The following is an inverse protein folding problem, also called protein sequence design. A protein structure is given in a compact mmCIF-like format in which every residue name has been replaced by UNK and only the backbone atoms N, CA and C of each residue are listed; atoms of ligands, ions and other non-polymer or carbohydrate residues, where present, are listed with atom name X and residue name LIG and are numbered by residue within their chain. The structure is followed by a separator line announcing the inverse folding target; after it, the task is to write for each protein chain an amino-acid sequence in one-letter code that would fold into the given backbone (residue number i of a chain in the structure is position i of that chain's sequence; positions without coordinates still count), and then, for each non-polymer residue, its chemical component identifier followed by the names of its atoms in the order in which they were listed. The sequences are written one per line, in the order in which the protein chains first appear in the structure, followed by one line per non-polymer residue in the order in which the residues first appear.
data_IF_610647767216
#
_entry.id   IF_610647767216
#
_cell.length_a   1.000
_cell.length_b   1.000
_cell.length_c   1.000
_cell.angle_alpha   90.00
_cell.angle_beta   90.00
_cell.angle_gamma   90.00
#
_symmetry.space_group_name_H-M   'P 1'
#
loop_
_entity.id
_entity.type
_entity.pdbx_description
1 polymer ?
#
# COMPACT_ATOMS: atom_id res chain seq x y z
N UNK A 1 12.46 1.32 -37.16
CA UNK A 1 12.91 1.03 -35.65
C UNK A 1 11.99 1.83 -34.48
N UNK A 2 11.68 0.91 -33.58
CA UNK A 2 10.52 2.48 -32.61
C UNK A 2 11.25 2.43 -31.87
N UNK A 3 11.93 3.80 -31.81
CA UNK A 3 12.11 4.00 -30.63
C UNK A 3 11.50 4.86 -29.31
N UNK A 4 10.82 3.67 -29.12
CA UNK A 4 10.08 3.91 -27.25
C UNK A 4 11.06 4.83 -26.18
N UNK A 5 10.82 5.88 -26.60
CA UNK A 5 11.53 7.66 -26.59
C UNK A 5 11.08 6.59 -24.72
N UNK A 6 12.53 6.68 -23.43
CA UNK A 6 12.52 6.12 -22.68
C UNK A 6 11.31 6.45 -21.47
N UNK A 7 11.03 8.16 -22.05
CA UNK A 7 10.29 8.53 -20.86
C UNK A 7 8.44 7.94 -20.82
N UNK A 8 8.04 7.43 -22.17
CA UNK A 8 6.75 6.43 -22.32
C UNK A 8 6.77 5.67 -21.68
N UNK A 9 7.87 4.82 -21.57
CA UNK A 9 8.12 3.69 -21.08
C UNK A 9 7.91 3.77 -18.84
N UNK A 10 8.14 5.13 -19.12
CA UNK A 10 7.95 5.66 -17.41
C UNK A 10 6.49 6.04 -17.31
N UNK A 11 5.62 6.42 -18.12
CA UNK A 11 4.48 6.46 -18.20
C UNK A 11 3.89 4.88 -18.17
N UNK A 12 4.28 4.10 -18.70
CA UNK A 12 3.94 2.60 -18.83
C UNK A 12 3.74 2.32 -17.01
N UNK A 13 4.66 2.10 -16.82
CA UNK A 13 5.53 2.03 -15.46
C UNK A 13 4.44 2.34 -14.52
N UNK A 14 4.60 3.91 -14.41
CA UNK A 14 3.64 4.53 -13.41
C UNK A 14 2.14 3.81 -13.49
N UNK A 15 1.32 3.98 -14.60
CA UNK A 15 0.02 3.59 -14.53
C UNK A 15 -0.20 2.07 -14.36
N UNK A 16 0.57 0.91 -14.91
CA UNK A 16 0.56 -0.26 -14.24
C UNK A 16 0.94 -0.07 -12.55
N UNK A 17 1.69 0.48 -12.39
CA UNK A 17 2.19 0.36 -10.80
C UNK A 17 1.16 1.09 -9.99
N UNK A 18 0.93 2.14 -10.39
CA UNK A 18 -0.44 2.71 -9.74
C UNK A 18 -1.70 1.64 -9.52
N UNK A 19 -2.14 1.32 -10.57
CA UNK A 19 -3.58 0.07 -10.93
C UNK A 19 -3.13 -0.77 -9.97
N UNK A 20 -1.81 -1.71 -9.85
CA UNK A 20 -1.50 -2.60 -9.33
C UNK A 20 -1.38 -2.58 -7.84
N UNK A 21 -1.28 -1.42 -7.20
CA UNK A 21 -1.02 -0.91 -6.00
C UNK A 21 -2.62 -0.53 -5.40
N UNK A 22 -3.59 0.23 -6.43
CA UNK A 22 -4.91 0.28 -5.61
C UNK A 22 -5.27 -1.48 -5.52
N UNK A 23 -5.41 -2.32 -6.16
CA UNK A 23 -5.95 -3.82 -6.31
C UNK A 23 -5.08 -4.25 -5.10
N UNK A 24 -3.77 -4.35 -4.67
CA UNK A 24 -2.95 -4.81 -3.53
C UNK A 24 -3.98 -4.10 -2.11
N UNK A 25 -3.64 -2.87 -2.29
CA UNK A 25 -4.73 -1.85 -0.83
C UNK A 25 -6.18 -2.47 -1.11
N UNK A 26 -6.91 -2.33 -1.77
CA UNK A 26 -8.03 -3.15 -1.28
C UNK A 26 -7.76 -4.67 -1.14
N UNK A 27 -7.26 -5.95 -1.48
CA UNK A 27 -7.11 -6.53 -1.32
C UNK A 27 -6.70 -6.89 0.30
N UNK A 28 -5.64 -6.17 0.74
CA UNK A 28 -5.13 -5.76 1.93
C UNK A 28 -6.08 -5.24 2.92
N UNK A 29 -6.96 -4.02 3.09
CA UNK A 29 -7.55 -3.81 3.38
C UNK A 29 -9.24 -4.89 3.63
N UNK A 30 -9.66 -5.84 2.51
CA UNK A 30 -10.62 -6.73 3.07
C UNK A 30 -10.22 -7.80 3.80
N UNK A 31 -8.40 -8.40 3.62
CA UNK A 31 -8.02 -9.25 4.15
C UNK A 31 -8.09 -8.68 5.95
N UNK A 32 -7.51 -7.63 5.76
CA UNK A 32 -7.42 -6.94 7.47
C UNK A 32 -8.95 -7.05 8.08
N UNK A 33 -10.06 -6.93 7.43
CA UNK A 33 -11.62 -6.99 7.89
C UNK A 33 -11.63 -8.20 7.97
N UNK A 34 -11.35 -9.40 7.87
CA UNK A 34 -11.38 -11.07 8.47
C UNK A 34 -10.68 -10.88 9.38
N UNK A 35 -8.93 -10.23 9.49
CA UNK A 35 -8.06 -11.09 10.74
C UNK A 35 -7.80 -9.76 11.39
N UNK A 36 -8.29 -8.52 11.30
CA UNK A 36 -8.08 -7.87 12.79
C UNK A 36 -8.59 -8.33 14.29
N UNK A 37 -7.74 -7.94 14.70
CA UNK A 37 -8.08 -8.13 16.29
C UNK A 37 -9.05 -7.07 16.89
N UNK A 38 -10.23 -7.92 17.51
CA UNK A 38 -10.83 -7.29 18.37
C UNK A 38 -10.77 -7.04 19.51
N UNK A 39 -11.59 -5.78 20.21
CA UNK A 39 -11.08 -5.50 21.62
C UNK A 39 -12.10 -6.52 21.67
N UNK A 40 -11.19 -6.80 23.42
CA UNK A 40 -11.75 -8.67 23.60
C UNK A 40 -11.41 -9.74 23.69
N UNK A 41 -11.17 -9.87 22.65
CA UNK A 41 -10.79 -11.59 22.41
C UNK A 41 -9.01 -11.83 23.24
N UNK A 42 -9.97 -13.38 23.52
CA UNK A 42 -8.28 -13.68 24.53
C UNK A 42 -6.84 -13.61 23.43
N UNK A 43 -5.87 -13.41 24.70
CA UNK A 43 -5.04 -13.27 23.40
C UNK A 43 -4.38 -13.97 22.31
N UNK A 44 -4.11 -13.05 21.69
CA UNK A 44 -4.42 -13.81 20.09
C UNK A 44 -3.51 -14.06 19.29
N UNK A 45 -3.53 -15.43 18.75
CA UNK A 45 -3.08 -16.54 18.79
C UNK A 45 -1.91 -16.54 18.19
N UNK A 46 -0.60 -16.91 17.63
CA UNK A 46 0.68 -16.74 17.23
C UNK A 46 0.85 -16.61 15.52
N UNK A 47 -0.22 -17.24 15.60
CA UNK A 47 -0.41 -17.21 13.63
C UNK A 47 -1.13 -15.78 13.43
N UNK A 48 -2.15 -15.61 14.12
CA UNK A 48 -2.93 -13.83 13.70
C UNK A 48 -1.57 -12.74 14.35
N UNK A 49 -1.05 -12.74 15.11
CA UNK A 49 -0.08 -11.79 15.18
C UNK A 49 0.57 -11.64 13.77
N UNK A 50 1.13 -13.05 13.33
CA UNK A 50 2.34 -13.17 12.35
C UNK A 50 1.20 -12.62 10.88
N UNK A 51 0.08 -12.96 10.72
CA UNK A 51 -0.88 -12.34 9.86
C UNK A 51 -0.70 -11.11 9.47
N UNK A 52 -1.33 -10.68 10.92
CA UNK A 52 -1.10 -8.47 11.18
C UNK A 52 -0.23 -8.16 10.78
N UNK A 53 1.21 -8.53 10.96
CA UNK A 53 2.57 -8.43 11.14
C UNK A 53 2.83 -8.03 9.12
N UNK A 54 2.60 -9.29 8.84
CA UNK A 54 2.58 -9.63 7.22
C UNK A 54 1.78 -8.62 6.43
N UNK A 55 0.42 -7.96 7.35
CA UNK A 55 -0.47 -7.36 6.38
C UNK A 55 0.28 -6.07 6.71
N UNK A 56 0.50 -5.27 7.58
CA UNK A 56 1.40 -4.52 8.00
C UNK A 56 2.31 -3.77 7.60
N UNK A 57 3.02 -4.64 7.35
CA UNK A 57 4.06 -5.12 5.84
C UNK A 57 4.32 -4.83 4.61
N UNK A 58 2.97 -5.45 4.18
CA UNK A 58 2.30 -5.13 2.49
C UNK A 58 1.36 -3.92 2.47
N UNK A 59 0.97 -2.69 3.88
CA UNK A 59 0.69 -1.81 3.58
C UNK A 59 1.87 -0.69 3.73
N UNK A 60 3.43 -0.81 3.96
CA UNK A 60 4.44 -0.30 3.94
C UNK A 60 4.98 -0.66 2.35
N UNK A 61 4.61 -1.81 1.83
CA UNK A 61 5.36 -1.67 0.82
C UNK A 61 4.73 -1.42 -0.34
N UNK A 62 3.32 -1.02 -0.41
CA UNK A 62 2.06 -0.69 -0.99
C UNK A 62 2.71 0.73 -1.24
N UNK A 63 3.00 1.20 0.01
CA UNK A 63 3.35 3.07 -0.14
C UNK A 63 4.52 2.87 -0.86
N UNK A 64 5.55 2.25 -0.76
CA UNK A 64 7.04 2.49 -1.51
C UNK A 64 6.04 2.13 -3.07
N UNK A 65 5.47 1.17 -3.38
CA UNK A 65 5.21 1.09 -4.93
C UNK A 65 4.27 2.05 -5.20
N UNK A 66 3.48 2.65 -4.20
CA UNK A 66 2.70 3.93 -4.89
C UNK A 66 3.39 5.51 -4.85
N UNK A 67 4.63 5.24 -4.06
CA UNK A 67 5.48 6.89 -4.38
C UNK A 67 6.23 6.55 -5.44
N UNK A 68 6.77 5.36 -6.64
CA UNK A 68 7.52 5.31 -7.22
C UNK A 68 6.29 5.11 -8.89
N UNK A 69 4.97 4.69 -8.59
CA UNK A 69 3.68 5.29 -9.41
C UNK A 69 4.20 6.63 -9.61
N UNK A 70 3.84 7.46 -8.80
CA UNK A 70 3.69 9.10 -8.45
C UNK A 70 5.16 9.26 -9.23
N UNK A 71 6.05 9.34 -8.67
CA UNK A 71 7.84 9.88 -9.13
C UNK A 71 7.67 9.06 -10.78
N UNK A 72 7.32 8.39 -10.89
CA UNK A 72 7.62 7.94 -12.86
C UNK A 72 6.36 8.37 -13.26
N UNK A 73 5.45 8.84 -13.03
CA UNK A 73 4.17 9.70 -13.98
C UNK A 73 4.58 10.92 -13.82
N UNK A 74 5.49 11.70 -13.02
CA UNK A 74 5.56 12.65 -12.50
C UNK A 74 6.84 12.89 -13.83
N UNK A 75 7.55 11.99 -13.70
CA UNK A 75 8.96 12.29 -14.88
C UNK A 75 8.69 11.78 -16.02
N UNK A 76 7.52 10.77 -16.36
CA UNK A 76 6.77 10.65 -17.95
C UNK A 76 6.03 11.48 -17.99
N UNK A 77 4.59 12.97 -17.53
CA UNK A 77 4.21 13.35 -17.55
C UNK A 77 4.40 14.48 -18.92
N UNK A 78 5.53 14.30 -19.80
CA UNK A 78 5.88 15.17 -21.01
C UNK A 78 5.86 14.16 -22.09
N UNK A 79 5.61 13.18 -21.68
CA UNK A 79 5.50 12.15 -22.58
C UNK A 79 4.42 11.37 -23.22
N UNK A 80 3.61 11.03 -22.25
CA UNK A 80 2.30 10.46 -22.75
C UNK A 80 1.36 11.51 -21.42
N UNK A 81 0.72 12.27 -21.04
CA UNK A 81 0.49 12.85 -20.25
C UNK A 81 -0.96 12.49 -19.71
N UNK A 82 -2.05 11.65 -20.62
CA UNK A 82 -2.91 10.78 -20.46
C UNK A 82 -2.74 9.59 -18.74
N UNK A 83 -1.74 8.92 -19.65
CA UNK A 83 -1.24 7.50 -18.70
C UNK A 83 -0.50 8.01 -17.81
N UNK A 84 0.33 9.31 -17.44
CA UNK A 84 1.11 10.08 -16.83
C UNK A 84 0.48 10.13 -15.77
N UNK A 85 -0.77 10.78 -15.91
CA UNK A 85 -1.64 11.36 -14.97
C UNK A 85 -2.86 10.44 -14.02
N UNK A 86 -3.07 9.36 -15.13
CA UNK A 86 -3.86 8.20 -14.62
C UNK A 86 -2.77 7.10 -13.10
N UNK A 87 -1.58 7.12 -13.80
CA UNK A 87 -0.55 6.67 -12.96
C UNK A 87 -0.44 7.41 -11.58
N UNK A 88 -0.22 8.53 -11.42
CA UNK A 88 -0.27 9.74 -10.31
C UNK A 88 -1.40 9.30 -9.31
N UNK A 89 -2.61 9.75 -10.26
CA UNK A 89 -3.93 9.60 -9.40
C UNK A 89 -4.26 8.11 -8.71
N UNK A 90 -3.86 7.09 -9.68
CA UNK A 90 -3.68 5.60 -8.96
C UNK A 90 -2.78 5.62 -7.74
N UNK A 91 -1.73 5.99 -8.35
CA UNK A 91 -0.42 6.23 -7.40
C UNK A 91 -0.56 6.51 -5.99
N UNK A 92 -1.44 7.98 -5.99
CA UNK A 92 -1.79 8.38 -5.12
C UNK A 92 -2.99 8.19 -4.36
N UNK A 93 -3.86 7.74 -4.80
CA UNK A 93 -5.04 6.52 -3.97
C UNK A 93 -4.29 5.34 -3.21
N UNK A 94 -3.38 4.70 -3.81
CA UNK A 94 -2.89 3.54 -3.52
C UNK A 94 -2.07 4.26 -2.63
N UNK A 95 -1.45 5.49 -2.40
CA UNK A 95 -0.74 6.39 -0.84
C UNK A 95 -1.97 6.26 0.18
N UNK A 96 -2.86 6.85 -0.03
CA UNK A 96 -3.68 7.52 0.79
C UNK A 96 -4.62 5.98 1.20
N UNK A 97 -4.60 4.77 0.63
CA UNK A 97 -5.11 3.83 1.22
C UNK A 97 -4.02 3.14 2.23
N UNK A 98 -3.30 2.97 1.58
CA UNK A 98 -1.88 2.39 2.40
C UNK A 98 -1.74 3.11 3.46
N UNK A 99 -1.36 4.63 3.28
CA UNK A 99 -1.23 5.27 4.47
C UNK A 99 -2.83 5.15 6.03
N UNK A 100 -4.03 4.81 5.48
CA UNK A 100 -4.82 4.92 5.65
C UNK A 100 -4.30 3.29 6.73
N UNK A 101 -4.39 2.31 6.29
CA UNK A 101 -4.11 0.79 6.32
C UNK A 101 -2.50 0.71 7.75
N UNK A 102 -1.92 1.35 7.33
CA UNK A 102 -0.83 1.54 8.28
C UNK A 102 -1.20 2.08 10.05
N UNK A 103 -2.02 3.40 9.75
CA UNK A 103 -2.28 3.68 10.75
C UNK A 103 -3.37 2.94 11.35
N UNK A 104 -4.22 2.48 11.19
CA UNK A 104 -5.21 1.30 11.30
C UNK A 104 -4.09 0.25 11.79
N UNK A 105 -3.15 -0.50 11.33
CA UNK A 105 -2.05 -1.27 12.13
C UNK A 105 -1.46 -1.33 13.13
N UNK A 106 -1.10 0.44 13.48
CA UNK A 106 -0.60 0.89 14.25
C UNK A 106 -1.36 0.71 15.47
N UNK A 107 -2.46 1.57 15.65
CA UNK A 107 -3.51 1.57 16.55
C UNK A 107 -3.79 0.06 16.71
N UNK A 108 -4.22 -0.87 15.76
CA UNK A 108 -4.13 -2.55 16.41
C UNK A 108 -2.77 -2.84 17.46
N UNK A 109 -1.92 -2.60 17.12
CA UNK A 109 -0.79 -3.07 17.56
C UNK A 109 -0.58 -2.47 18.83
N UNK A 110 -0.86 -1.03 18.90
CA UNK A 110 -0.64 -0.36 20.35
C UNK A 110 -1.40 -0.97 21.46
N UNK A 111 -2.49 -1.48 21.26
CA UNK A 111 -3.66 -2.65 21.95
C UNK A 111 -2.53 -3.60 22.59
N UNK A 112 -1.55 -4.03 21.84
CA UNK A 112 -1.04 -5.47 22.21
C UNK A 112 0.12 -5.32 23.27
N UNK A 113 0.91 -3.81 22.86
CA UNK A 113 2.32 -3.06 23.96
C UNK A 113 1.28 -2.93 25.34
N UNK A 114 0.46 -2.77 25.47
CA UNK A 114 -0.31 -2.40 26.89
C UNK A 114 -0.64 -3.30 27.26
N UNK A 115 -0.53 -4.80 27.20
CA UNK A 115 -1.15 -5.94 27.65
C UNK A 115 0.26 -6.91 28.73
N UNK A 116 1.37 -6.07 28.26
CA UNK A 116 2.88 -7.09 28.49
C UNK A 116 2.73 -6.08 29.48
N UNK A 117 2.64 -6.52 31.01
CA UNK A 117 3.31 -5.75 32.28
C UNK A 117 4.42 -5.38 31.82
N UNK A 118 5.14 -4.32 32.12
CA UNK A 118 6.62 -3.77 32.67
C UNK A 118 6.96 -4.29 33.71
N UNK A 119 7.38 -5.72 33.86
CA UNK A 119 8.14 -6.39 34.25
C UNK A 119 9.50 -5.51 34.84
#
# INVERSE_FOLDING_TARGET
MIQQQPRTGLAVASAALGAVGIVMAMSVWVTWAFVRPRAGDALPSPLVVVLTLVLGALWVLILVLAVLAVLFGVLGRDAAGGLARAGIVFGSLAALLALAGAVAFVVSAADWLTVVPTR
#
